data_IF_977476174082
#
_entry.id   IF_977476174082
#
_cell.length_a   1.000
_cell.length_b   1.000
_cell.length_c   1.000
_cell.angle_alpha   90.00
_cell.angle_beta   90.00
_cell.angle_gamma   90.00
#
_symmetry.space_group_name_H-M   'P 1'
#
loop_
_entity.id
_entity.type
_entity.pdbx_description
1 polymer ?
#
# COMPACT_ATOMS: atom_id res chain seq x y z
N UNK A 1 11.01 6.50 -7.00
CA UNK A 1 9.42 6.49 -7.84
C UNK A 1 9.57 8.38 -7.91
N UNK A 2 9.12 8.76 -6.65
CA UNK A 2 8.74 9.87 -6.55
C UNK A 2 9.92 11.05 -8.08
N UNK A 3 10.73 11.31 -8.16
CA UNK A 3 11.67 12.01 -8.51
C UNK A 3 11.30 11.76 -10.29
N UNK A 4 11.63 10.20 -10.83
CA UNK A 4 11.22 10.17 -11.93
C UNK A 4 9.89 10.40 -12.59
N UNK A 5 8.95 10.21 -11.61
CA UNK A 5 7.78 10.64 -12.06
C UNK A 5 7.73 12.14 -12.10
N UNK A 6 7.86 13.04 -11.12
CA UNK A 6 8.31 14.59 -11.24
C UNK A 6 8.93 14.93 -12.85
N UNK A 7 10.00 14.26 -13.38
CA UNK A 7 10.66 14.56 -14.01
C UNK A 7 9.66 14.34 -15.42
N UNK A 8 9.41 13.16 -15.60
CA UNK A 8 8.37 13.02 -16.67
C UNK A 8 6.96 13.77 -16.71
N UNK A 9 6.49 14.10 -15.84
CA UNK A 9 6.03 15.31 -15.75
C UNK A 9 6.10 16.90 -16.05
N UNK A 10 6.94 16.97 -15.56
CA UNK A 10 8.07 18.06 -16.17
C UNK A 10 7.64 18.36 -18.13
N UNK A 11 8.51 16.77 -18.15
CA UNK A 11 8.72 17.02 -19.79
C UNK A 11 7.50 17.07 -20.59
N UNK A 12 5.78 16.44 -20.02
CA UNK A 12 4.92 16.30 -20.72
C UNK A 12 4.34 17.96 -20.29
N UNK A 13 4.48 18.44 -19.52
CA UNK A 13 4.31 20.16 -19.35
C UNK A 13 5.05 20.71 -20.40
N UNK A 14 6.20 20.44 -20.87
CA UNK A 14 6.68 21.21 -21.74
C UNK A 14 6.47 20.45 -23.62
N UNK A 15 6.10 19.71 -23.24
CA UNK A 15 5.45 18.85 -24.46
C UNK A 15 4.08 19.24 -24.65
N UNK A 16 3.51 20.41 -24.16
CA UNK A 16 2.18 20.60 -24.26
C UNK A 16 1.08 19.49 -24.16
N UNK A 17 1.31 18.18 -23.23
CA UNK A 17 0.43 17.29 -23.27
C UNK A 17 -1.23 17.59 -22.86
N UNK A 18 -2.40 17.38 -23.38
CA UNK A 18 -3.64 18.22 -23.50
C UNK A 18 -4.34 17.90 -21.75
N UNK A 19 -3.35 16.58 -21.24
CA UNK A 19 -4.05 16.33 -19.40
C UNK A 19 -2.95 15.46 -18.71
N UNK A 20 -2.29 15.57 -18.13
CA UNK A 20 -1.54 14.63 -17.13
C UNK A 20 -2.11 14.22 -15.52
N UNK A 21 -2.14 13.37 -15.73
CA UNK A 21 -2.78 12.53 -14.37
C UNK A 21 -1.79 11.82 -13.83
N UNK A 22 -0.92 11.58 -12.52
CA UNK A 22 -0.73 10.80 -12.09
C UNK A 22 -0.72 10.57 -10.10
N UNK A 23 -0.03 9.63 -9.96
CA UNK A 23 0.10 9.30 -8.05
C UNK A 23 1.18 9.41 -7.89
N UNK A 24 1.46 10.39 -6.70
CA UNK A 24 2.76 10.15 -5.90
C UNK A 24 2.85 8.59 -4.97
N UNK A 25 3.37 7.82 -4.84
CA UNK A 25 3.26 6.44 -3.32
C UNK A 25 4.01 7.52 -2.31
N UNK A 26 3.86 7.44 -1.31
CA UNK A 26 5.26 7.48 -0.02
C UNK A 26 4.38 8.18 0.97
N UNK A 27 3.72 9.09 0.94
CA UNK A 27 3.47 9.70 2.29
C UNK A 27 2.82 8.72 3.21
N UNK A 28 1.66 7.83 2.46
CA UNK A 28 0.90 7.02 3.12
C UNK A 28 2.01 5.90 3.73
N UNK A 29 2.92 4.82 2.75
CA UNK A 29 3.50 4.19 3.30
C UNK A 29 3.97 4.60 4.78
N UNK A 30 4.87 5.65 5.12
CA UNK A 30 5.59 6.55 5.88
C UNK A 30 4.76 6.24 6.99
N UNK A 31 3.39 6.86 6.28
CA UNK A 31 2.18 7.12 7.71
C UNK A 31 1.99 6.04 8.31
N UNK A 32 1.83 4.60 7.23
CA UNK A 32 1.25 3.60 7.99
C UNK A 32 2.62 3.14 8.63
N UNK A 33 3.57 3.35 8.79
CA UNK A 33 4.29 2.65 9.87
C UNK A 33 5.22 3.76 10.93
N UNK A 34 5.05 4.61 10.62
CA UNK A 34 5.43 5.81 11.43
C UNK A 34 4.13 6.40 12.45
N UNK A 35 3.02 6.57 11.83
CA UNK A 35 1.93 7.33 12.17
C UNK A 35 1.60 8.68 11.27
N UNK A 36 0.65 8.67 10.75
CA UNK A 36 0.87 10.11 10.06
C UNK A 36 0.93 11.63 10.75
N UNK A 37 0.81 12.27 11.86
CA UNK A 37 1.54 13.20 12.43
C UNK A 37 3.03 13.11 13.26
N UNK A 38 3.62 12.42 12.42
CA UNK A 38 5.23 12.07 12.87
C UNK A 38 6.20 12.82 11.81
N UNK A 39 7.30 13.01 12.21
CA UNK A 39 7.94 14.14 11.82
C UNK A 39 8.73 13.33 10.46
N UNK A 40 8.84 11.96 10.40
CA UNK A 40 8.75 11.22 9.18
C UNK A 40 7.77 11.45 8.00
N UNK A 41 6.60 11.09 8.30
CA UNK A 41 5.64 11.29 7.69
C UNK A 41 5.22 12.76 7.48
N UNK A 42 5.69 13.81 8.13
CA UNK A 42 6.15 15.15 7.66
C UNK A 42 6.81 15.62 6.81
N UNK A 43 7.77 15.16 6.76
CA UNK A 43 8.99 15.26 5.69
C UNK A 43 9.15 15.10 5.27
N UNK A 44 8.42 13.33 4.84
CA UNK A 44 7.65 12.82 3.17
C UNK A 44 6.88 14.32 2.40
N UNK A 45 5.77 14.53 3.26
CA UNK A 45 5.05 16.01 2.50
C UNK A 45 5.78 16.97 2.48
N UNK A 46 6.62 17.83 2.75
CA UNK A 46 7.92 18.96 2.83
C UNK A 46 8.91 18.44 1.24
N UNK A 47 8.93 17.18 1.16
CA UNK A 47 9.87 16.81 0.21
C UNK A 47 8.48 17.00 -1.33
N UNK A 48 7.27 16.38 -1.21
CA UNK A 48 6.53 16.95 -2.58
C UNK A 48 6.01 18.29 -2.59
N UNK A 49 5.92 18.78 -1.61
CA UNK A 49 6.14 20.53 -1.51
C UNK A 49 6.96 20.99 -2.23
N UNK A 50 8.10 20.68 -2.16
CA UNK A 50 9.53 21.73 -2.75
C UNK A 50 9.32 20.95 -4.77
N UNK A 51 8.73 19.38 -5.11
CA UNK A 51 8.43 18.96 -6.38
C UNK A 51 7.23 19.95 -6.92
N UNK A 52 6.61 19.89 -6.22
CA UNK A 52 5.32 20.62 -6.77
C UNK A 52 5.51 22.15 -6.88
N UNK A 53 6.57 22.71 -6.03
CA UNK A 53 7.00 24.06 -6.28
C UNK A 53 7.83 24.37 -7.31
N UNK A 54 8.72 23.25 -7.54
CA UNK A 54 9.28 23.13 -8.72
C UNK A 54 8.57 23.25 -10.17
N UNK A 55 7.39 22.29 -10.30
CA UNK A 55 6.12 21.68 -10.99
C UNK A 55 5.42 23.02 -11.90
N UNK A 56 5.05 23.75 -10.72
CA UNK A 56 4.00 25.45 -10.35
C UNK A 56 5.25 26.27 -11.12
N UNK A 57 6.85 26.27 -10.55
CA UNK A 57 7.74 27.05 -11.57
C UNK A 57 7.52 26.77 -13.85
N UNK A 58 7.78 25.62 -13.61
CA UNK A 58 7.78 25.05 -14.60
C UNK A 58 6.65 25.27 -15.93
N UNK A 59 5.49 25.59 -15.39
CA UNK A 59 4.14 25.57 -15.72
C UNK A 59 4.00 27.23 -15.82
N UNK A 60 4.51 28.24 -15.16
CA UNK A 60 4.61 29.39 -15.20
C UNK A 60 5.61 30.10 -16.35
N UNK A 61 6.72 29.57 -16.27
CA UNK A 61 8.13 29.41 -17.02
C UNK A 61 8.03 29.32 -18.35
N UNK A 62 7.31 27.79 -18.86
CA UNK A 62 7.84 26.95 -19.99
C UNK A 62 7.24 26.25 -20.57
N UNK A 63 5.48 26.28 -19.40
CA UNK A 63 4.29 25.74 -20.50
C UNK A 63 3.96 26.05 -21.68
N UNK A 64 3.74 25.46 -22.81
CA UNK A 64 3.23 26.17 -24.30
C UNK A 64 1.98 26.69 -23.84
N UNK A 65 1.09 25.87 -22.92
CA UNK A 65 -0.28 26.34 -22.76
C UNK A 65 -0.54 26.64 -21.57
N UNK A 66 -2.12 26.88 -21.13
CA UNK A 66 -2.13 27.25 -19.69
C UNK A 66 -2.45 25.47 -18.85
N UNK A 67 -2.05 25.55 -17.48
CA UNK A 67 -2.77 24.50 -17.09
C UNK A 67 -3.07 24.96 -15.85
N UNK A 68 -3.96 24.21 -15.05
CA UNK A 68 -4.46 24.22 -13.40
C UNK A 68 -3.79 23.06 -13.16
N UNK A 69 -3.29 23.11 -11.69
CA UNK A 69 -2.81 22.07 -11.11
C UNK A 69 -3.71 21.98 -9.51
N UNK A 70 -4.23 20.37 -9.96
CA UNK A 70 -5.02 20.47 -8.60
C UNK A 70 -4.44 19.01 -7.80
N UNK A 71 -4.22 19.53 -6.33
CA UNK A 71 -4.00 18.31 -5.57
C UNK A 71 -5.27 17.75 -4.88
N UNK A 72 -5.41 16.15 -4.48
CA UNK A 72 -6.25 15.73 -3.84
C UNK A 72 -5.23 14.46 -3.38
N UNK A 73 -6.43 13.79 -2.27
CA UNK A 73 -6.12 12.74 -1.60
C UNK A 73 -6.96 11.78 -2.11
N UNK A 74 -6.72 10.69 -2.34
CA UNK A 74 -7.69 9.46 -2.84
C UNK A 74 -8.53 9.12 -0.99
N UNK A 75 -7.60 9.19 0.22
CA UNK A 75 -8.31 8.87 1.30
C UNK A 75 -7.53 9.73 2.50
N UNK A 76 -7.42 10.12 3.67
CA UNK A 76 -7.20 11.02 4.63
C UNK A 76 -6.76 9.43 5.37
N UNK A 77 -5.86 9.96 6.58
CA UNK A 77 -4.85 8.67 7.54
C UNK A 77 -5.48 9.31 9.19
N UNK A 78 -5.72 8.04 9.77
CA UNK A 78 -5.84 8.37 11.39
C UNK A 78 -5.20 7.37 12.42
N UNK A 79 -5.10 7.59 13.26
CA UNK A 79 -4.54 6.30 14.32
C UNK A 79 -5.96 5.68 14.98
N UNK A 80 -5.74 4.41 15.21
CA UNK A 80 -6.80 3.42 15.86
C UNK A 80 -6.18 2.60 16.17
N UNK A 81 -6.69 2.40 17.22
CA UNK A 81 -6.61 0.58 18.16
C UNK A 81 -6.69 -0.44 17.06
N UNK A 82 -5.51 -1.27 17.25
CA UNK A 82 -5.34 -2.31 16.36
C UNK A 82 -6.67 -3.13 17.11
N UNK A 83 -6.86 -4.44 16.08
CA UNK A 83 -8.06 -5.71 16.56
C UNK A 83 -7.60 -6.12 17.60
N UNK A 84 -6.45 -6.29 18.07
CA UNK A 84 -6.75 -6.81 19.92
C UNK A 84 -6.80 -5.55 20.74
N UNK A 85 -6.62 -4.49 20.74
CA UNK A 85 -7.03 -3.30 22.03
C UNK A 85 -8.46 -3.24 21.61
N UNK A 86 -8.94 -3.37 20.47
CA UNK A 86 -10.73 -2.88 20.34
C UNK A 86 -11.45 -4.02 20.96
N UNK A 87 -11.43 -5.32 20.59
CA UNK A 87 -12.13 -6.50 20.75
C UNK A 87 -11.39 -7.64 21.91
N UNK A 88 -10.04 -7.38 22.26
CA UNK A 88 -9.59 -8.42 22.98
C UNK A 88 -8.99 -9.70 22.92
N UNK A 89 -9.30 -9.86 21.49
CA UNK A 89 -8.49 -10.82 20.22
C UNK A 89 -7.88 -10.64 19.49
N UNK A 90 -7.03 -11.35 18.72
CA UNK A 90 -6.31 -10.96 17.54
C UNK A 90 -7.66 -10.88 16.30
N UNK A 91 -7.18 -10.34 15.26
CA UNK A 91 -7.14 -10.79 13.96
C UNK A 91 -7.81 -11.74 13.35
N UNK A 92 -6.18 -12.71 13.52
CA UNK A 92 -6.41 -14.28 13.00
C UNK A 92 -7.34 -14.86 14.01
N UNK A 93 -7.08 -14.90 15.69
CA UNK A 93 -8.32 -15.75 16.06
C UNK A 93 -9.85 -15.11 15.96
N UNK A 94 -10.49 -13.88 15.40
CA UNK A 94 -11.31 -13.89 15.04
C UNK A 94 -11.93 -14.78 14.18
N UNK A 95 -11.14 -14.72 12.83
CA UNK A 95 -11.15 -15.54 11.06
C UNK A 95 -11.16 -16.81 11.77
N UNK A 96 -9.93 -17.43 12.52
CA UNK A 96 -10.07 -18.93 12.53
C UNK A 96 -11.40 -19.34 13.72
N UNK A 97 -12.48 -18.30 14.23
CA UNK A 97 -13.74 -18.91 14.90
C UNK A 97 -14.49 -19.04 13.82
N UNK A 98 -14.59 -18.49 12.66
CA UNK A 98 -15.37 -17.98 11.40
C UNK A 98 -15.46 -19.37 10.53
N UNK A 99 -14.40 -20.17 10.69
CA UNK A 99 -13.88 -20.88 9.43
C UNK A 99 -14.08 -22.29 10.43
N UNK A 100 -14.55 -23.78 9.41
CA UNK A 100 -14.75 -24.60 10.45
C UNK A 100 -13.94 -25.23 10.85
N UNK A 101 -14.32 -26.03 12.09
CA UNK A 101 -13.32 -26.42 12.85
C UNK A 101 -12.46 -27.67 11.78
N UNK A 102 -11.41 -27.19 13.01
CA UNK A 102 -9.81 -27.60 12.49
C UNK A 102 -9.37 -27.05 10.66
N UNK A 103 -9.54 -25.86 10.75
CA UNK A 103 -9.06 -24.93 10.01
C UNK A 103 -8.34 -24.41 10.46
N UNK A 104 -7.05 -23.84 10.03
CA UNK A 104 -5.60 -23.23 10.61
C UNK A 104 -5.66 -22.00 9.72
N UNK A 105 -5.35 -21.02 10.56
CA UNK A 105 -4.77 -19.22 9.56
C UNK A 105 -3.44 -19.13 9.90
N UNK A 106 -2.96 -18.67 9.17
CA UNK A 106 -1.39 -18.21 9.17
C UNK A 106 -1.40 -17.01 8.94
N UNK A 107 -1.10 -16.15 10.11
CA UNK A 107 -0.73 -14.69 10.03
C UNK A 107 0.70 -14.68 9.21
N UNK A 108 0.79 -13.74 8.55
CA UNK A 108 2.57 -13.18 8.13
C UNK A 108 2.31 -11.85 8.19
N UNK A 109 3.64 -11.06 8.52
CA UNK A 109 3.86 -9.34 8.73
C UNK A 109 4.66 -9.34 7.87
N UNK A 110 4.81 -8.62 7.01
CA UNK A 110 5.65 -8.52 5.34
C UNK A 110 5.17 -8.11 4.09
N UNK A 111 6.08 -7.22 3.17
CA UNK A 111 6.22 -7.00 2.12
C UNK A 111 5.81 -8.10 1.12
N UNK A 112 5.38 -8.06 -0.25
CA UNK A 112 5.01 -9.38 -1.18
C UNK A 112 6.27 -9.82 -1.68
N UNK A 113 7.45 -10.73 -1.11
CA UNK A 113 8.78 -11.11 -1.45
C UNK A 113 8.31 -12.06 -1.65
N UNK A 114 7.13 -13.05 -1.62
CA UNK A 114 7.18 -14.53 -1.89
C UNK A 114 6.67 -15.02 -0.64
N UNK A 115 7.30 -14.55 1.20
CA UNK A 115 6.85 -15.52 1.79
C UNK A 115 5.55 -15.39 2.00
N UNK A 116 4.95 -14.61 2.00
CA UNK A 116 3.49 -15.05 1.96
C UNK A 116 2.59 -16.06 1.29
N UNK A 117 3.25 -16.39 0.02
CA UNK A 117 2.39 -17.44 -1.08
C UNK A 117 3.22 -18.95 -0.29
N UNK A 118 4.45 -18.93 0.40
CA UNK A 118 5.06 -20.20 0.93
C UNK A 118 4.31 -20.36 2.12
N UNK A 119 4.00 -19.30 2.99
CA UNK A 119 3.28 -19.54 4.02
C UNK A 119 2.05 -19.55 4.35
N UNK A 120 1.29 -19.49 2.91
CA UNK A 120 -0.14 -19.58 2.62
C UNK A 120 -0.16 -21.20 1.93
N UNK A 121 0.67 -21.69 1.54
CA UNK A 121 0.53 -22.77 0.85
C UNK A 121 1.14 -24.16 2.02
N UNK A 122 1.68 -23.65 2.84
CA UNK A 122 2.33 -24.52 3.85
C UNK A 122 0.87 -24.55 5.02
N UNK A 123 0.05 -23.55 5.04
CA UNK A 123 -1.16 -23.48 5.57
C UNK A 123 -1.86 -24.77 4.86
N UNK A 124 -2.22 -24.26 3.93
CA UNK A 124 -3.03 -25.08 2.90
C UNK A 124 -2.83 -26.66 3.17
N UNK A 125 -1.72 -27.04 2.92
CA UNK A 125 -1.32 -28.56 3.74
C UNK A 125 -1.59 -29.07 4.91
N UNK A 126 -1.44 -28.33 6.05
CA UNK A 126 -2.14 -28.88 7.16
C UNK A 126 -3.42 -28.76 7.28
N UNK A 127 -3.83 -27.85 6.44
CA UNK A 127 -5.39 -27.84 6.76
C UNK A 127 -6.38 -29.39 6.05
N UNK A 128 -5.18 -29.63 4.86
CA UNK A 128 -5.72 -30.92 3.62
C UNK A 128 -5.17 -32.30 4.44
N UNK A 129 -4.22 -32.09 5.74
CA UNK A 129 -3.63 -33.22 6.32
C UNK A 129 -4.67 -33.02 7.49
N UNK A 130 -5.21 -32.69 8.22
CA UNK A 130 -5.83 -32.53 9.53
C UNK A 130 -7.52 -32.79 8.80
N UNK A 131 -8.10 -32.39 7.67
CA UNK A 131 -9.41 -32.67 7.59
C UNK A 131 -9.60 -34.07 6.86
N UNK A 132 -8.40 -34.81 6.65
CA UNK A 132 -8.25 -36.25 6.70
C UNK A 132 -8.97 -35.99 4.98
N UNK A 133 -8.18 -35.14 4.36
CA UNK A 133 -8.75 -35.26 2.47
C UNK A 133 -7.84 -35.64 1.81
N UNK A 134 -6.41 -36.35 3.08
CA UNK A 134 -5.54 -37.33 2.27
C UNK A 134 -6.06 -38.65 1.78
N UNK A 135 -6.91 -38.50 0.87
CA UNK A 135 -7.68 -39.90 0.32
C UNK A 135 -7.34 -39.91 -1.39
N UNK A 136 -6.43 -40.66 -1.45
CA UNK A 136 -5.91 -41.39 -3.05
C UNK A 136 -5.58 -40.48 -4.19
N UNK A 137 -4.16 -40.31 -4.25
CA UNK A 137 -3.33 -39.85 -4.94
C UNK A 137 -2.30 -40.57 -4.38
N UNK A 138 -2.03 -41.53 -5.13
CA UNK A 138 -0.85 -42.60 -5.43
C UNK A 138 -0.89 -43.56 -3.77
N UNK A 139 -1.64 -44.45 -4.57
CA UNK A 139 -1.35 -46.15 -4.10
C UNK A 139 -1.74 -46.92 -5.66
N UNK A 140 -0.30 -47.69 -6.53
CA UNK A 140 -0.74 -48.48 -7.62
C UNK A 140 -1.62 -49.79 -7.50
#
# INVERSE_FOLDING_TARGET
MRDVSAYLTILDIIRGSPSIYLTWPGYDEVAHHSGPWTRDAFGTLKQYDRVIGRIRKVIAEKAPRPYELVLLSDHGQSFGGTFLMRYGYSLKEFIEKQMPQGASVVQVSGGDDGTISMAAMSAELDNIQEQGMAGNIGRP
#
